data_IF_432127234725
#
_entry.id   IF_432127234725
#
_cell.length_a   1.000
_cell.length_b   1.000
_cell.length_c   1.000
_cell.angle_alpha   90.00
_cell.angle_beta   90.00
_cell.angle_gamma   90.00
#
_symmetry.space_group_name_H-M   'P 1'
#
loop_
_entity.id
_entity.type
_entity.pdbx_description
1 polymer ?
#
# COMPACT_ATOMS: atom_id res chain seq x y z
N UNK A 1 2.56 -6.64 -2.30
CA UNK A 1 1.62 -5.96 -1.26
C UNK A 1 0.55 -6.50 -0.73
N UNK A 2 0.08 -7.52 -1.05
CA UNK A 2 -1.10 -8.27 -0.70
C UNK A 2 -0.58 -9.52 0.51
N UNK A 3 0.75 -9.82 0.32
CA UNK A 3 1.46 -11.14 1.50
C UNK A 3 1.57 -10.16 2.26
N UNK A 4 2.23 -8.78 2.29
CA UNK A 4 3.24 -8.33 2.90
C UNK A 4 1.98 -7.36 4.27
N UNK A 5 2.75 -7.98 5.39
CA UNK A 5 2.55 -6.96 7.02
C UNK A 5 2.34 -5.49 6.72
N UNK A 6 1.73 -4.39 7.97
CA UNK A 6 1.93 -3.71 7.79
C UNK A 6 3.51 -3.30 8.22
N UNK A 7 3.81 -3.66 9.04
CA UNK A 7 5.28 -3.19 9.47
C UNK A 7 6.42 -3.50 7.99
N UNK A 8 5.83 -4.50 7.39
CA UNK A 8 6.96 -4.36 6.18
C UNK A 8 6.64 -4.10 5.25
N UNK A 9 5.52 -3.44 4.68
CA UNK A 9 5.39 -1.77 4.07
C UNK A 9 6.22 -0.65 4.52
N UNK A 10 6.00 -0.22 5.81
CA UNK A 10 6.39 0.87 6.64
C UNK A 10 7.51 0.74 6.31
N UNK A 11 8.76 -0.64 5.95
CA UNK A 11 9.77 -0.24 6.20
C UNK A 11 10.54 -0.74 5.09
N UNK A 12 9.64 -1.34 4.11
CA UNK A 12 10.30 -1.58 2.83
C UNK A 12 10.14 0.10 1.80
N UNK A 13 8.85 0.64 2.53
CA UNK A 13 8.78 1.96 1.49
C UNK A 13 8.98 3.34 1.92
N UNK A 14 9.95 3.78 1.40
CA UNK A 14 10.01 5.30 2.34
C UNK A 14 9.23 6.12 2.12
N UNK A 15 8.78 6.95 3.02
CA UNK A 15 7.94 7.58 2.90
C UNK A 15 6.40 7.50 3.51
N UNK A 16 6.50 5.71 3.99
CA UNK A 16 5.01 5.28 4.57
C UNK A 16 5.73 4.87 5.66
N UNK A 17 4.75 5.70 6.94
CA UNK A 17 5.26 4.92 8.10
C UNK A 17 3.86 3.93 8.09
N UNK A 18 3.96 3.47 9.69
CA UNK A 18 3.65 2.35 10.43
C UNK A 18 1.68 2.83 10.19
N UNK A 19 1.28 3.88 10.63
CA UNK A 19 0.10 4.72 10.47
C UNK A 19 -0.34 4.31 9.04
N UNK A 20 0.27 5.06 8.49
CA UNK A 20 -0.50 4.45 6.48
C UNK A 20 -0.34 3.49 6.37
N UNK A 21 0.69 2.67 6.89
CA UNK A 21 0.87 1.03 6.34
C UNK A 21 -0.60 0.32 6.76
N UNK A 22 -0.81 0.56 8.03
CA UNK A 22 -2.33 0.13 8.52
C UNK A 22 -3.35 0.33 7.86
N UNK A 23 -3.16 1.85 7.19
CA UNK A 23 -4.55 2.36 6.36
C UNK A 23 -4.33 1.40 4.86
N UNK A 24 -3.24 1.15 4.56
CA UNK A 24 -3.20 0.19 3.71
C UNK A 24 -4.02 -1.30 3.73
N UNK A 25 -3.46 -1.68 4.72
CA UNK A 25 -4.13 -3.11 5.37
C UNK A 25 -5.67 -3.03 5.23
N UNK A 26 -5.75 -1.95 5.92
CA UNK A 26 -7.64 -1.66 6.50
C UNK A 26 -7.80 -2.05 5.22
N UNK A 27 -7.62 -1.00 4.15
CA UNK A 27 -8.44 -0.64 2.36
C UNK A 27 -8.19 -2.17 2.36
N UNK A 28 -7.21 -3.13 1.54
CA UNK A 28 -6.94 -4.21 1.52
C UNK A 28 -8.05 -4.91 1.94
N UNK A 29 -8.20 -5.10 3.16
CA UNK A 29 -9.25 -5.87 3.96
C UNK A 29 -11.20 -5.02 3.40
N UNK A 30 -11.06 -4.54 3.25
CA UNK A 30 -11.89 -4.02 3.02
C UNK A 30 -12.85 -4.23 1.00
N UNK A 31 -11.48 -4.73 0.25
CA UNK A 31 -11.66 -4.62 -0.73
C UNK A 31 -12.31 -6.36 -1.43
N UNK A 32 -12.74 -6.72 -1.75
CA UNK A 32 -13.43 -7.92 -2.77
C UNK A 32 -12.52 -9.05 -2.64
N UNK A 33 -12.55 -10.23 -1.80
CA UNK A 33 -11.43 -11.25 -2.19
C UNK A 33 -10.04 -10.26 -0.93
N UNK A 34 -10.21 -9.51 -0.18
CA UNK A 34 -9.32 -8.56 0.76
C UNK A 34 -7.59 -8.88 0.00
N UNK A 35 -8.04 -8.63 -1.17
CA UNK A 35 -6.65 -8.24 -1.93
C UNK A 35 -6.93 -6.98 -2.92
N UNK A 36 -5.25 -6.47 -3.29
CA UNK A 36 -5.32 -5.54 -4.33
C UNK A 36 -5.27 -6.33 -5.57
N UNK A 37 -6.26 -6.22 -6.83
CA UNK A 37 -5.96 -6.09 -7.90
C UNK A 37 -5.58 -5.61 -8.49
N UNK A 38 -4.71 -4.35 -8.17
CA UNK A 38 -4.19 -3.39 -9.20
C UNK A 38 -3.78 -2.13 -8.07
N UNK A 39 -2.69 -1.31 -8.79
CA UNK A 39 -2.16 -0.19 -7.93
C UNK A 39 -2.91 0.94 -7.91
N UNK A 40 -3.51 0.71 -9.08
CA UNK A 40 -5.15 2.49 -8.87
C UNK A 40 -6.04 2.19 -7.44
N UNK A 41 -6.43 0.70 -6.99
CA UNK A 41 -6.94 0.62 -5.62
C UNK A 41 -6.23 1.66 -4.15
N UNK A 42 -4.95 1.82 -4.77
CA UNK A 42 -3.79 1.91 -3.50
C UNK A 42 -3.81 3.70 -3.69
N UNK A 43 -4.47 4.00 -4.61
CA UNK A 43 -4.68 5.49 -5.04
C UNK A 43 -5.47 6.33 -4.06
N UNK A 44 -6.31 5.56 -3.96
CA UNK A 44 -7.80 6.07 -2.55
C UNK A 44 -7.12 6.37 -1.22
N UNK A 45 -6.20 6.05 -1.11
CA UNK A 45 -4.97 6.70 0.76
C UNK A 45 -4.36 7.93 -0.30
N UNK A 46 -4.75 8.98 -0.23
CA UNK A 46 -4.42 10.29 -0.28
C UNK A 46 -2.83 11.01 0.01
N UNK A 47 -2.41 10.28 0.87
CA UNK A 47 -1.15 10.63 1.92
C UNK A 47 0.06 10.18 1.41
N UNK A 48 0.59 9.86 0.56
CA UNK A 48 1.20 8.98 -0.16
C UNK A 48 1.43 9.59 -1.73
N UNK A 49 2.28 10.05 -2.43
CA UNK A 49 2.70 9.72 -3.72
C UNK A 49 2.68 8.65 -4.53
N UNK A 50 1.73 7.65 -4.82
CA UNK A 50 2.21 6.87 -5.26
C UNK A 50 2.42 6.83 -6.54
N UNK A 51 2.42 7.83 -7.41
CA UNK A 51 3.27 8.02 -8.78
C UNK A 51 4.24 7.82 -8.67
N UNK A 52 5.35 8.46 -7.47
CA UNK A 52 6.65 7.79 -7.12
C UNK A 52 7.10 6.50 -6.84
N UNK A 53 6.10 6.29 -6.10
CA UNK A 53 6.09 5.29 -5.31
C UNK A 53 6.39 3.78 -6.53
N UNK A 54 5.13 3.85 -7.35
CA UNK A 54 5.36 2.91 -8.51
C UNK A 54 6.09 3.43 -9.45
N UNK A 55 6.56 4.39 -9.65
CA UNK A 55 7.64 4.46 -10.18
C UNK A 55 9.32 4.12 -9.91
N UNK A 56 9.41 4.29 -8.83
CA UNK A 56 10.52 3.82 -8.17
C UNK A 56 10.80 2.24 -7.74
N UNK A 57 9.35 1.54 -8.23
CA UNK A 57 9.53 -0.46 -7.95
C UNK A 57 9.39 -0.59 -7.07
N UNK A 58 8.75 0.71 -6.17
CA UNK A 58 9.26 0.03 -4.53
C UNK A 58 7.70 -0.95 -4.41
N UNK A 59 7.02 -1.01 -5.04
CA UNK A 59 5.47 -1.75 -5.09
C UNK A 59 4.61 -2.50 -5.86
N UNK A 60 4.57 -3.91 -5.69
CA UNK A 60 3.58 -4.65 -6.52
C UNK A 60 2.60 -5.09 -6.01
N UNK A 61 1.35 -5.41 -6.79
CA UNK A 61 0.05 -6.10 -6.48
C UNK A 61 0.41 -7.76 -6.68
#
# INVERSE_FOLDING_TARGET
>A
INGATAQMIADHIKGIGLKTAREIKDLQMSLSGERFANLEQLKQIKRVDWDSVIAADLIRV
#
